data_IF_642096715136
#
_entry.id   IF_642096715136
#
_cell.length_a   1.000
_cell.length_b   1.000
_cell.length_c   1.000
_cell.angle_alpha   90.00
_cell.angle_beta   90.00
_cell.angle_gamma   90.00
#
_symmetry.space_group_name_H-M   'P 1'
#
loop_
_entity.id
_entity.type
_entity.pdbx_description
1 polymer ?
#
# COMPACT_ATOMS: atom_id res chain seq x y z
N UNK A 1 -10.14 20.97 16.75
CA UNK A 1 -10.81 19.44 17.08
C UNK A 1 -10.37 18.71 16.20
N UNK A 2 -9.09 17.91 16.03
CA UNK A 2 -8.90 16.83 15.44
C UNK A 2 -9.64 15.26 15.49
N UNK A 3 -10.52 14.95 14.86
CA UNK A 3 -11.08 14.11 14.24
C UNK A 3 -10.36 12.78 14.85
N UNK A 4 -11.30 12.27 16.26
CA UNK A 4 -9.94 11.15 16.64
C UNK A 4 -9.88 10.20 15.16
N UNK A 5 -8.32 9.89 14.65
CA UNK A 5 -8.09 8.72 13.98
C UNK A 5 -9.32 7.68 13.75
N UNK A 6 -9.65 7.31 13.31
CA UNK A 6 -10.63 6.21 13.46
C UNK A 6 -9.59 4.93 13.83
N UNK A 7 -10.74 4.03 14.31
CA UNK A 7 -10.33 2.90 14.97
C UNK A 7 -8.45 2.45 13.65
N UNK A 8 -7.68 1.31 14.85
CA UNK A 8 -6.63 1.24 13.89
C UNK A 8 -6.59 0.33 13.20
N UNK A 9 -6.29 0.74 11.82
CA UNK A 9 -6.49 -0.29 10.38
C UNK A 9 -6.55 -1.83 10.99
N UNK A 10 -7.51 -2.81 10.20
CA UNK A 10 -7.42 -3.86 10.75
C UNK A 10 -7.40 -4.79 9.04
N UNK A 11 -7.18 -5.78 9.15
CA UNK A 11 -6.69 -6.87 8.59
C UNK A 11 -6.54 -6.76 6.85
N UNK A 12 -8.38 -6.93 7.10
CA UNK A 12 -8.78 -7.19 5.11
C UNK A 12 -8.71 -4.93 4.80
N UNK A 13 -8.69 -3.95 5.45
CA UNK A 13 -8.28 -2.75 5.04
C UNK A 13 -6.95 -2.58 4.63
N UNK A 14 -5.99 -3.25 5.71
CA UNK A 14 -4.88 -3.83 4.97
C UNK A 14 -4.49 -4.11 3.90
N UNK A 15 -5.40 -5.00 3.10
CA UNK A 15 -4.79 -5.66 2.43
C UNK A 15 -5.53 -4.93 0.76
N UNK A 16 -6.45 -4.16 0.93
CA UNK A 16 -7.02 -3.01 0.04
C UNK A 16 -6.68 -1.95 0.24
N UNK A 17 -5.27 -1.56 0.65
CA UNK A 17 -4.75 -0.37 0.36
C UNK A 17 -3.88 0.12 -1.26
N UNK A 18 -4.10 1.44 -1.58
CA UNK A 18 -3.78 1.24 -2.69
C UNK A 18 -2.29 1.65 -3.00
N UNK A 19 -1.49 1.30 -4.08
CA UNK A 19 0.04 1.15 -3.96
C UNK A 19 0.35 2.45 -2.67
N UNK A 20 0.16 3.24 -2.76
CA UNK A 20 0.95 3.97 -1.71
C UNK A 20 -0.41 4.73 -0.80
N UNK A 21 0.00 5.00 0.08
CA UNK A 21 -0.60 5.45 1.15
C UNK A 21 -0.10 6.89 2.12
N UNK A 22 -1.16 7.94 2.45
CA UNK A 22 -0.76 8.87 3.14
C UNK A 22 0.00 8.57 4.32
N UNK A 23 0.87 9.61 5.46
CA UNK A 23 1.69 9.26 6.32
C UNK A 23 0.12 9.31 7.85
N UNK A 24 -1.03 9.88 7.43
CA UNK A 24 -2.29 9.47 8.47
C UNK A 24 -2.58 8.17 8.91
N UNK A 25 -3.06 7.45 7.37
CA UNK A 25 -3.32 6.22 7.23
C UNK A 25 -2.28 5.46 7.38
N UNK A 26 -1.21 5.76 7.43
CA UNK A 26 0.26 4.87 8.28
C UNK A 26 0.21 4.73 9.65
N UNK A 27 0.35 5.79 10.22
CA UNK A 27 0.00 6.45 11.50
C UNK A 27 -1.38 5.75 12.28
N UNK A 28 -2.10 5.44 11.53
CA UNK A 28 -3.62 4.89 12.24
C UNK A 28 -2.90 2.74 11.58
N UNK A 29 -2.33 3.08 10.63
CA UNK A 29 -1.81 1.48 10.92
C UNK A 29 -0.70 0.88 11.85
N UNK A 30 -0.15 1.45 12.50
CA UNK A 30 1.00 1.20 13.79
C UNK A 30 0.37 1.59 15.09
N UNK A 31 -1.28 2.47 15.05
CA UNK A 31 -1.97 2.63 16.35
C UNK A 31 -0.77 4.21 16.72
N UNK A 32 -0.46 4.68 15.98
CA UNK A 32 0.14 6.27 16.37
C UNK A 32 -0.67 7.26 16.06
N UNK A 33 -0.72 8.44 16.85
CA UNK A 33 -1.27 9.83 16.45
C UNK A 33 -0.87 10.11 15.51
N UNK A 34 -0.83 11.47 14.02
CA UNK A 34 -0.43 12.12 13.41
C UNK A 34 1.15 12.33 13.61
N UNK A 35 0.72 13.13 14.76
CA UNK A 35 1.79 14.16 15.30
C UNK A 35 3.18 13.63 15.32
N UNK A 36 2.48 12.00 16.45
CA UNK A 36 4.11 11.23 16.80
C UNK A 36 4.61 10.77 15.52
N UNK A 37 3.15 10.40 14.45
CA UNK A 37 3.64 9.49 13.53
C UNK A 37 4.79 10.91 12.71
N UNK A 38 4.79 12.22 12.45
CA UNK A 38 5.69 13.06 12.35
C UNK A 38 6.88 13.73 12.70
N UNK A 39 6.88 13.41 14.05
CA UNK A 39 8.22 13.43 15.30
C UNK A 39 9.08 12.39 14.62
N UNK A 40 8.51 11.11 14.40
CA UNK A 40 8.83 9.76 13.76
C UNK A 40 9.97 9.80 13.08
N UNK A 41 9.13 10.74 12.29
CA UNK A 41 10.08 11.40 10.54
C UNK A 41 10.98 11.99 10.81
N UNK A 42 10.81 13.23 11.89
CA UNK A 42 12.09 14.19 11.81
C UNK A 42 12.93 13.83 12.44
N UNK A 43 12.72 12.73 13.20
CA UNK A 43 13.96 11.90 14.21
C UNK A 43 14.89 11.09 13.38
N UNK A 44 13.93 10.49 12.09
CA UNK A 44 14.60 9.37 11.20
C UNK A 44 14.05 8.07 12.00
N UNK A 45 13.42 8.03 12.79
CA UNK A 45 12.83 7.03 13.49
C UNK A 45 11.69 6.73 12.48
N UNK A 46 10.99 6.80 11.80
CA UNK A 46 9.56 6.19 11.31
C UNK A 46 9.66 4.67 10.46
N UNK A 47 8.84 3.73 11.20
CA UNK A 47 9.43 2.45 10.76
C UNK A 47 9.27 1.92 9.05
N UNK A 48 9.30 2.57 8.14
CA UNK A 48 8.78 2.73 6.88
C UNK A 48 9.75 3.68 5.99
N UNK A 49 10.02 3.58 4.54
CA UNK A 49 10.93 4.30 3.91
C UNK A 49 9.34 5.81 3.48
N UNK A 50 9.81 6.90 3.98
CA UNK A 50 9.49 7.81 3.44
C UNK A 50 9.53 8.80 1.96
N UNK A 51 8.38 8.84 1.03
CA UNK A 51 8.49 9.24 -0.18
C UNK A 51 8.16 10.28 0.27
N UNK A 52 9.23 11.98 -0.03
CA UNK A 52 8.78 13.22 0.05
C UNK A 52 8.42 13.42 -1.32
N UNK A 53 7.26 13.41 -1.97
CA UNK A 53 6.77 14.29 -3.02
C UNK A 53 6.36 15.45 -2.75
N UNK A 54 7.50 16.74 -3.12
CA UNK A 54 7.25 18.20 -2.68
C UNK A 54 6.53 18.35 -1.33
N UNK A 55 5.28 18.83 -0.76
CA UNK A 55 4.53 19.15 0.45
C UNK A 55 4.34 17.48 0.47
N UNK A 56 4.17 16.59 -0.02
CA UNK A 56 3.15 15.11 0.36
C UNK A 56 4.66 14.06 1.12
N UNK A 57 4.08 13.54 1.78
CA UNK A 57 4.17 12.16 2.48
C UNK A 57 3.70 11.13 1.54
N UNK A 58 4.82 10.51 1.27
CA UNK A 58 3.78 9.06 0.64
C UNK A 58 4.49 7.70 1.03
N UNK A 59 3.84 6.33 1.61
CA UNK A 59 4.38 5.91 1.92
C UNK A 59 3.80 4.16 1.09
N UNK A 60 4.44 3.52 0.40
CA UNK A 60 4.74 2.27 -0.37
C UNK A 60 4.07 1.66 0.34
N UNK A 61 2.61 0.56 0.65
CA UNK A 61 1.97 0.04 0.91
C UNK A 61 2.58 -1.27 1.26
N UNK A 62 3.92 -2.08 -0.05
CA UNK A 62 4.78 -2.67 0.49
C UNK A 62 5.68 -2.37 1.77
N UNK A 63 6.01 -1.65 1.83
CA UNK A 63 7.19 -1.33 2.93
C UNK A 63 6.10 -1.27 4.44
N UNK A 64 5.15 -0.56 4.39
CA UNK A 64 3.92 -0.49 5.29
C UNK A 64 3.60 -1.75 5.90
N UNK A 65 3.00 -2.68 5.19
CA UNK A 65 2.86 -4.07 5.33
C UNK A 65 4.35 -4.89 5.89
N UNK A 66 5.04 -4.75 5.70
CA UNK A 66 6.66 -5.25 5.81
C UNK A 66 7.38 -5.02 7.58
N UNK A 67 6.86 -3.66 7.28
CA UNK A 67 7.00 -3.18 8.75
C UNK A 67 6.00 -3.71 9.41
N UNK A 68 5.18 -4.46 9.32
CA UNK A 68 4.22 -4.64 10.36
C UNK A 68 4.72 -5.89 10.36
N UNK A 69 5.38 -6.79 9.75
CA UNK A 69 5.36 -7.96 9.86
C UNK A 69 4.48 -9.14 8.99
N UNK A 70 4.36 -8.38 7.71
CA UNK A 70 3.32 -8.88 6.73
C UNK A 70 4.39 -8.76 5.44
N UNK A 71 4.83 -10.42 5.47
CA UNK A 71 5.44 -10.07 4.00
C UNK A 71 4.57 -11.34 3.13
N UNK A 72 4.03 -11.48 3.00
CA UNK A 72 3.14 -12.04 2.30
C UNK A 72 1.69 -11.80 1.48
N UNK A 73 1.66 -11.35 0.45
CA UNK A 73 0.14 -10.81 0.30
C UNK A 73 -0.97 -11.54 -0.17
N UNK A 74 -2.52 -12.23 0.94
CA UNK A 74 -2.80 -13.05 0.86
C UNK A 74 -3.43 -12.99 -0.69
N UNK A 75 -3.09 -13.57 -1.78
CA UNK A 75 -3.60 -14.09 -3.00
C UNK A 75 -5.26 -14.77 -2.75
N UNK A 76 -6.07 -14.02 -3.06
CA UNK A 76 -7.72 -14.48 -3.02
C UNK A 76 -7.57 -15.39 -4.33
N UNK A 77 -9.06 -16.41 -4.43
CA UNK A 77 -9.26 -16.90 -5.52
C UNK A 77 -9.55 -16.47 -6.56
N UNK A 78 -10.40 -15.26 -6.47
CA UNK A 78 -10.92 -14.26 -7.06
C UNK A 78 -9.98 -13.46 -7.54
N UNK A 79 -8.78 -13.38 -7.29
CA UNK A 79 -7.64 -12.21 -7.87
C UNK A 79 -6.66 -13.12 -9.00
N UNK A 80 -6.97 -14.62 -8.39
CA UNK A 80 -6.45 -15.25 -9.75
C UNK A 80 -7.49 -15.47 -11.12
N UNK A 81 -8.58 -15.39 -10.39
CA UNK A 81 -9.55 -15.72 -11.96
C UNK A 81 -9.44 -14.48 -12.64
N UNK A 82 -9.71 -13.15 -12.21
CA UNK A 82 -9.05 -11.82 -12.57
C UNK A 82 -7.54 -11.59 -13.46
N UNK A 83 -6.65 -12.84 -12.48
CA UNK A 83 -5.52 -12.48 -13.21
C UNK A 83 -5.33 -13.56 -14.27
N UNK A 84 -5.96 -14.53 -14.72
CA UNK A 84 -5.99 -15.45 -15.51
C UNK A 84 -6.21 -14.68 -16.51
N UNK A 85 -7.97 -13.83 -15.96
CA UNK A 85 -8.85 -13.38 -17.49
C UNK A 85 -7.96 -12.35 -18.04
N UNK A 86 -6.50 -10.98 -17.11
CA UNK A 86 -5.95 -10.32 -17.76
C UNK A 86 -4.63 -10.97 -18.83
N UNK A 87 -4.15 -12.33 -18.22
CA UNK A 87 -3.37 -12.90 -19.05
C UNK A 87 -3.82 -13.59 -20.25
N UNK A 88 -5.22 -13.77 -20.61
CA UNK A 88 -5.44 -14.32 -21.61
C UNK A 88 -5.81 -12.98 -23.35
N UNK A 89 -5.83 -12.04 -22.12
CA UNK A 89 -6.54 -10.89 -22.96
C UNK A 89 -5.18 -10.51 -23.98
N UNK A 90 -3.85 -10.75 -22.81
CA UNK A 90 -2.37 -10.11 -23.22
C UNK A 90 -1.85 -11.32 -24.49
N UNK A 91 -2.46 -12.36 -24.64
CA UNK A 91 -1.58 -13.31 -25.75
C UNK A 91 -2.39 -13.50 -26.85
N UNK A 92 -3.82 -12.89 -27.04
CA UNK A 92 -4.55 -12.72 -27.76
C UNK A 92 -3.86 -11.22 -28.57
N UNK A 93 -3.10 -10.25 -28.19
CA UNK A 93 -2.88 -9.11 -28.59
C UNK A 93 -1.05 -9.61 -29.19
N UNK A 94 -1.12 -10.73 -28.76
CA UNK A 94 0.51 -11.03 -29.41
C UNK A 94 0.59 -11.73 -30.93
N UNK A 95 -0.59 -12.27 -31.34
CA UNK A 95 -0.98 -12.97 -32.19
C UNK A 95 -1.31 -12.19 -33.94
N UNK A 96 -0.65 -10.86 -33.43
CA UNK A 96 -1.24 -9.86 -34.66
C UNK A 96 0.21 -9.14 -35.58
N UNK A 97 1.79 -9.51 -34.89
CA UNK A 97 2.84 -9.33 -35.42
C UNK A 97 2.53 -10.30 -36.75
N UNK A 98 1.81 -9.50 -37.94
CA UNK A 98 2.07 -9.52 -39.93
C UNK A 98 3.76 -10.22 -39.84
N UNK A 99 3.87 -11.05 -40.77
CA UNK A 99 5.23 -11.52 -41.24
C UNK A 99 4.76 -11.92 -42.58
N UNK A 100 4.91 -10.12 -43.43
CA UNK A 100 5.30 -10.12 -44.85
C UNK A 100 3.80 -9.66 -45.28
#
# INVERSE_FOLDING_TARGET
>A
MSARSGPPLGFAEAFDLPLSVDLRTAARAFGVCPGTAYRLIRLGAFPCPVLRLGRRYRIPTAYLLRALGIEERPVYAVDLEAGAANAARLDDTRGTEDPA
#
